data_IF_015151244813
#
_entry.id   IF_015151244813
#
_cell.length_a   1.000
_cell.length_b   1.000
_cell.length_c   1.000
_cell.angle_alpha   90.00
_cell.angle_beta   90.00
_cell.angle_gamma   90.00
#
_symmetry.space_group_name_H-M   'P 1'
#
loop_
_entity.id
_entity.type
_entity.pdbx_description
1 polymer ?
#
# COMPACT_ATOMS: atom_id res chain seq x y z
N UNK A 1 -17.64 -33.24 -8.70
CA UNK A 1 -17.59 -31.37 -8.24
C UNK A 1 -16.29 -31.00 -8.53
N UNK A 2 -16.50 -29.99 -9.24
CA UNK A 2 -15.21 -28.21 -9.28
C UNK A 2 -14.91 -27.57 -8.10
N UNK A 3 -14.14 -27.65 -7.87
CA UNK A 3 -13.37 -27.10 -6.83
C UNK A 3 -13.75 -25.82 -7.18
N UNK A 4 -14.84 -25.44 -5.90
CA UNK A 4 -15.11 -23.74 -6.19
C UNK A 4 -14.10 -22.97 -5.57
N UNK A 5 -13.60 -22.09 -6.74
CA UNK A 5 -12.41 -21.14 -5.66
C UNK A 5 -12.90 -20.51 -5.04
N UNK A 6 -12.30 -20.12 -4.01
CA UNK A 6 -12.64 -19.16 -2.93
C UNK A 6 -11.41 -18.23 -2.63
N UNK A 7 -11.54 -16.96 -2.47
CA UNK A 7 -10.38 -15.70 -2.10
C UNK A 7 -9.34 -16.31 -1.26
N UNK A 8 -8.45 -16.16 -1.33
CA UNK A 8 -7.77 -16.99 -0.25
C UNK A 8 -6.40 -15.69 -0.56
N UNK A 9 -5.97 -15.12 0.23
CA UNK A 9 -4.74 -14.21 0.19
C UNK A 9 -3.47 -15.40 0.48
N UNK A 10 -2.27 -14.79 -0.38
CA UNK A 10 -1.16 -15.97 -0.72
C UNK A 10 -0.57 -14.86 0.17
N UNK A 11 1.28 -15.18 0.27
CA UNK A 11 1.99 -14.20 0.75
C UNK A 11 1.87 -12.89 -0.08
N UNK A 12 1.92 -11.53 0.76
CA UNK A 12 2.19 -10.44 0.41
C UNK A 12 3.11 -9.88 -0.84
N UNK A 13 2.36 -8.89 -1.31
CA UNK A 13 2.80 -8.36 -2.14
C UNK A 13 4.03 -7.15 -1.52
N UNK A 14 4.69 -7.45 -1.36
CA UNK A 14 6.16 -6.51 -0.49
C UNK A 14 7.08 -5.36 -1.87
N UNK A 15 7.07 -4.30 -1.40
CA UNK A 15 8.10 -3.50 -2.05
C UNK A 15 8.50 -2.12 -1.47
N UNK A 16 9.64 -1.63 -1.67
CA UNK A 16 10.48 -0.90 -0.50
C UNK A 16 10.98 0.10 -2.25
N UNK A 17 11.01 1.67 -1.85
CA UNK A 17 11.51 2.63 -2.79
C UNK A 17 11.93 3.74 -2.08
N UNK A 18 13.55 3.68 -2.45
CA UNK A 18 13.79 5.36 -1.66
C UNK A 18 14.29 6.00 -3.05
N UNK A 19 14.16 7.04 -2.32
CA UNK A 19 14.59 8.61 -3.06
C UNK A 19 15.82 9.48 -2.21
N UNK A 20 16.71 9.86 -2.78
CA UNK A 20 17.26 10.46 -2.73
C UNK A 20 17.80 11.93 -3.21
N UNK A 21 18.27 12.69 -2.65
CA UNK A 21 18.75 13.74 -2.80
C UNK A 21 19.75 14.60 -2.36
N UNK A 22 20.55 14.83 -2.97
CA UNK A 22 22.08 15.07 -2.61
C UNK A 22 23.01 14.10 -2.24
N UNK A 23 22.35 12.48 -2.73
CA UNK A 23 23.41 11.48 -2.03
C UNK A 23 22.47 11.00 -0.74
N UNK A 24 21.64 12.05 -0.50
CA UNK A 24 21.03 11.73 1.28
C UNK A 24 19.52 11.28 1.03
N UNK A 25 19.15 9.66 1.43
CA UNK A 25 18.19 9.50 1.66
C UNK A 25 16.97 10.50 2.28
N UNK A 26 16.33 10.95 1.56
CA UNK A 26 15.36 11.74 2.00
C UNK A 26 13.75 11.13 2.27
N UNK A 27 13.26 10.05 1.22
CA UNK A 27 11.74 9.15 1.33
C UNK A 27 12.24 7.85 1.58
N UNK A 28 11.67 7.67 2.26
CA UNK A 28 11.42 5.90 1.35
C UNK A 28 9.72 5.68 1.32
N UNK A 29 9.58 5.22 0.67
CA UNK A 29 8.32 3.99 0.74
C UNK A 29 7.99 2.77 0.73
N UNK A 30 7.11 2.54 1.74
CA UNK A 30 7.18 0.13 2.03
C UNK A 30 6.12 0.08 1.37
N UNK A 31 5.62 -0.59 1.27
CA UNK A 31 4.12 -1.47 0.63
C UNK A 31 3.85 -2.99 1.01
N UNK A 32 3.00 -3.13 1.80
CA UNK A 32 2.27 -4.37 2.41
C UNK A 32 1.26 -4.45 1.58
N UNK A 33 0.94 -5.66 0.36
CA UNK A 33 -0.70 -5.50 -0.31
C UNK A 33 -1.03 -6.87 -0.46
N UNK A 34 -2.10 -6.75 -0.48
CA UNK A 34 -2.85 -8.59 -0.26
C UNK A 34 -2.43 -8.86 -1.98
N UNK A 35 -2.14 -10.00 -1.96
CA UNK A 35 -2.42 -10.87 -3.27
C UNK A 35 -2.70 -12.22 -3.13
N UNK A 36 -2.69 -12.72 -3.99
CA UNK A 36 -3.11 -14.14 -4.27
C UNK A 36 -2.15 -15.36 -4.98
N UNK A 37 -1.50 -14.56 -5.55
CA UNK A 37 -0.17 -15.52 -6.28
C UNK A 37 -1.16 -16.12 -7.09
N UNK A 38 -2.10 -16.52 -7.66
CA UNK A 38 -2.79 -17.66 -8.25
C UNK A 38 -3.04 -17.13 -9.80
N UNK A 39 -2.84 -18.31 -10.48
CA UNK A 39 -2.67 -18.24 -11.62
C UNK A 39 -4.22 -18.45 -12.41
N UNK A 40 -5.55 -18.47 -11.72
CA UNK A 40 -6.99 -18.09 -12.39
C UNK A 40 -7.06 -16.75 -12.70
N UNK A 41 -7.89 -16.78 -13.91
CA UNK A 41 -8.47 -15.25 -14.39
C UNK A 41 -8.99 -14.27 -12.75
N UNK A 42 -9.71 -15.00 -11.94
CA UNK A 42 -10.10 -14.17 -10.98
C UNK A 42 -9.15 -13.97 -9.83
N UNK A 43 -8.31 -14.93 -9.97
CA UNK A 43 -7.09 -14.38 -9.01
C UNK A 43 -5.99 -13.42 -9.79
N UNK A 44 -5.13 -13.17 -10.80
CA UNK A 44 -4.93 -12.02 -11.50
C UNK A 44 -5.86 -10.86 -11.70
N UNK A 45 -7.16 -11.21 -11.86
CA UNK A 45 -7.47 -9.84 -11.49
C UNK A 45 -7.63 -9.04 -10.38
N UNK A 46 -7.44 -9.69 -9.38
CA UNK A 46 -7.68 -9.70 -7.98
C UNK A 46 -6.08 -8.83 -7.83
N UNK A 47 -4.99 -9.53 -8.02
CA UNK A 47 -3.35 -9.28 -7.52
C UNK A 47 -2.98 -8.09 -8.76
N UNK A 48 -3.88 -7.81 -10.04
CA UNK A 48 -3.60 -6.64 -10.77
C UNK A 48 -4.45 -5.52 -10.45
N UNK A 49 -5.11 -4.99 -9.58
CA UNK A 49 -5.98 -4.19 -8.73
C UNK A 49 -4.83 -3.94 -7.51
N UNK A 50 -4.26 -4.42 -7.09
CA UNK A 50 -3.05 -4.19 -5.78
C UNK A 50 -2.24 -3.65 -6.32
N UNK A 51 -1.35 -4.83 -7.32
CA UNK A 51 -0.06 -4.01 -8.43
C UNK A 51 -0.47 -2.77 -8.80
N UNK A 52 -1.51 -1.95 -9.26
CA UNK A 52 -2.04 -0.74 -10.06
C UNK A 52 -1.77 0.08 -8.95
N UNK A 53 -2.38 -0.22 -7.16
CA UNK A 53 -2.53 0.45 -6.45
C UNK A 53 -0.96 0.69 -6.04
N UNK A 54 0.14 -0.15 -6.22
CA UNK A 54 1.61 -0.18 -5.34
C UNK A 54 2.09 0.89 -6.40
N UNK A 55 1.61 0.82 -7.60
CA UNK A 55 2.09 1.52 -8.68
C UNK A 55 1.85 2.66 -8.54
N UNK A 56 0.58 3.19 -8.37
CA UNK A 56 0.24 4.52 -7.90
C UNK A 56 0.39 5.00 -7.04
N UNK A 57 0.48 4.63 -5.69
CA UNK A 57 1.37 4.83 -4.29
C UNK A 57 2.74 5.72 -4.24
N UNK A 58 3.81 4.31 -5.21
CA UNK A 58 5.14 4.83 -5.67
C UNK A 58 5.25 6.40 -6.57
N UNK A 59 4.23 5.98 -7.20
CA UNK A 59 3.82 6.87 -8.21
C UNK A 59 3.47 8.54 -7.39
N UNK A 60 2.81 8.14 -6.52
CA UNK A 60 2.40 9.70 -6.13
C UNK A 60 3.57 10.30 -5.02
N UNK A 61 4.42 8.87 -4.51
CA UNK A 61 5.50 9.30 -3.60
C UNK A 61 6.77 10.24 -4.14
N UNK A 62 6.86 9.65 -5.93
CA UNK A 62 8.04 10.57 -6.30
C UNK A 62 7.36 12.14 -6.98
N UNK A 63 5.93 11.89 -7.27
CA UNK A 63 5.63 12.94 -7.86
C UNK A 63 5.11 14.84 -6.44
N UNK A 64 4.90 14.12 -5.20
CA UNK A 64 4.28 14.54 -4.28
C UNK A 64 4.99 14.97 -3.30
N UNK A 65 5.95 13.94 -2.76
CA UNK A 65 6.56 13.54 -1.42
C UNK A 65 7.68 13.86 -1.62
N UNK A 66 8.48 13.44 -2.77
CA UNK A 66 9.93 13.69 -2.66
C UNK A 66 10.72 14.98 -2.24
N UNK A 67 9.85 16.15 -3.41
CA UNK A 67 10.04 17.30 -3.11
C UNK A 67 10.15 18.13 -2.03
N UNK A 68 8.74 17.63 -1.21
CA UNK A 68 8.69 17.87 0.18
C UNK A 68 9.73 17.61 1.24
N UNK A 69 10.32 15.92 0.78
CA UNK A 69 10.86 15.72 2.14
C UNK A 69 12.49 15.90 1.84
N UNK A 70 12.98 16.32 0.34
CA UNK A 70 14.00 17.30 0.03
C UNK A 70 13.98 18.31 0.64
N UNK A 71 12.60 19.28 0.66
CA UNK A 71 13.46 20.93 0.83
C UNK A 71 13.01 20.87 2.60
N UNK A 72 12.74 19.59 3.57
CA UNK A 72 13.16 19.29 4.91
C UNK A 72 13.88 19.05 5.33
N UNK A 73 15.09 18.47 4.51
CA UNK A 73 15.83 18.16 4.49
C UNK A 73 17.06 19.40 4.52
N UNK A 74 17.33 19.93 3.57
CA UNK A 74 17.80 21.31 2.99
C UNK A 74 17.53 22.10 4.14
N UNK A 75 16.55 22.46 4.27
CA UNK A 75 16.19 23.68 5.97
C UNK A 75 16.78 23.06 6.97
N UNK A 76 17.05 21.73 7.50
CA UNK A 76 17.21 21.25 8.73
C UNK A 76 18.94 21.16 8.42
N UNK A 77 19.41 20.55 7.30
CA UNK A 77 20.89 20.92 7.22
C UNK A 77 21.07 22.60 7.32
N UNK A 78 20.75 23.31 6.53
CA UNK A 78 20.94 25.01 6.76
C UNK A 78 20.87 24.89 8.11
N UNK A 79 19.81 24.95 9.04
CA UNK A 79 19.73 25.46 10.42
C UNK A 79 21.25 24.76 11.60
N UNK A 80 21.75 23.52 10.90
CA UNK A 80 22.06 22.66 11.25
C UNK A 80 21.40 21.46 12.44
N UNK A 81 20.46 21.45 12.38
CA UNK A 81 19.40 21.02 13.17
C UNK A 81 19.21 19.07 13.02
N UNK A 82 19.16 18.66 14.09
CA UNK A 82 18.34 17.39 13.68
C UNK A 82 17.22 17.33 12.48
N UNK A 83 17.49 15.75 11.55
CA UNK A 83 16.43 16.10 10.73
C UNK A 83 15.94 14.02 10.62
N UNK A 84 15.00 14.26 10.45
CA UNK A 84 14.18 12.96 9.85
C UNK A 84 13.84 12.53 8.81
N UNK A 85 14.26 11.37 7.89
CA UNK A 85 13.46 11.26 6.89
C UNK A 85 12.18 10.84 6.66
N UNK A 86 11.32 11.08 5.78
CA UNK A 86 10.30 10.88 5.79
C UNK A 86 9.99 9.38 5.57
N UNK A 87 8.82 8.36 5.95
CA UNK A 87 8.94 7.13 6.04
C UNK A 87 7.21 6.70 5.97
N UNK A 88 7.01 6.88 4.15
CA UNK A 88 5.84 6.38 3.84
C UNK A 88 5.53 4.89 3.88
N UNK A 89 4.48 4.43 4.36
CA UNK A 89 3.97 3.18 4.77
C UNK A 89 2.64 2.81 4.29
N UNK A 90 2.42 1.93 3.42
CA UNK A 90 0.70 1.59 2.64
C UNK A 90 1.00 -0.17 3.14
N UNK A 91 -0.13 -0.31 4.24
CA UNK A 91 -0.30 -1.57 4.95
C UNK A 91 -1.74 -1.97 4.90
N UNK A 92 -2.24 -3.17 4.65
CA UNK A 92 -3.57 -3.95 4.88
C UNK A 92 -3.39 -5.00 6.40
N UNK A 93 -4.16 -5.16 6.66
CA UNK A 93 -4.78 -6.39 7.43
C UNK A 93 -5.76 -6.52 7.09
N UNK A 94 -6.67 -7.73 7.34
CA UNK A 94 -8.00 -8.26 7.23
C UNK A 94 -8.56 -8.00 8.53
N UNK A 95 -9.40 -7.13 8.06
CA UNK A 95 -10.69 -6.89 9.18
C UNK A 95 -12.00 -7.87 9.68
N UNK A 96 -11.76 -8.40 8.59
CA UNK A 96 -13.05 -9.18 8.53
C UNK A 96 -13.09 -10.36 7.43
N UNK A 97 -13.66 -11.71 8.03
CA UNK A 97 -13.40 -12.98 6.43
C UNK A 97 -14.57 -13.31 7.13
N UNK A 98 -15.60 -13.75 6.20
CA UNK A 98 -16.54 -14.68 6.45
C UNK A 98 -16.54 -15.93 5.21
N UNK A 99 -17.59 -16.71 5.14
CA UNK A 99 -17.70 -17.67 3.94
C UNK A 99 -17.71 -16.61 2.77
N UNK A 100 -18.57 -15.84 2.40
CA UNK A 100 -18.89 -14.68 1.14
C UNK A 100 -18.17 -13.50 1.04
N UNK A 101 -17.64 -13.02 2.14
CA UNK A 101 -16.64 -11.55 1.78
C UNK A 101 -15.42 -11.50 2.67
N UNK A 102 -14.20 -11.00 2.17
CA UNK A 102 -13.38 -10.72 2.71
C UNK A 102 -13.41 -9.14 2.61
N UNK A 103 -12.40 -8.56 4.04
CA UNK A 103 -12.57 -6.90 4.20
C UNK A 103 -11.02 -6.60 4.26
N UNK A 104 -10.47 -5.94 3.71
CA UNK A 104 -9.24 -5.94 3.96
C UNK A 104 -9.44 -4.25 4.47
N UNK A 105 -8.90 -3.80 5.49
CA UNK A 105 -8.22 -2.18 6.10
C UNK A 105 -7.32 -1.75 6.03
N UNK A 106 -6.88 -0.61 4.77
CA UNK A 106 -5.93 -0.43 4.45
C UNK A 106 -5.85 1.11 5.81
N UNK A 107 -4.30 1.65 5.66
CA UNK A 107 -3.45 2.49 6.24
C UNK A 107 -2.47 3.39 5.26
N UNK A 108 -2.37 4.90 5.36
CA UNK A 108 -0.93 5.07 4.62
C UNK A 108 -0.75 5.85 6.04
N UNK A 109 0.45 5.83 6.27
CA UNK A 109 1.10 6.74 7.61
C UNK A 109 2.37 7.00 7.04
N UNK A 110 3.02 8.17 7.40
CA UNK A 110 4.42 8.59 8.11
C UNK A 110 5.10 8.20 9.05
N UNK A 111 5.67 7.37 9.28
CA UNK A 111 6.10 7.45 11.08
C UNK A 111 4.74 6.63 11.79
N UNK A 112 4.50 7.42 12.29
CA UNK A 112 3.22 7.13 13.36
C UNK A 112 1.96 7.82 13.23
N UNK A 113 2.19 8.26 11.75
CA UNK A 113 1.20 9.45 11.75
C UNK A 113 0.21 8.93 10.90
N UNK A 114 -1.13 8.49 10.79
CA UNK A 114 -1.79 7.94 9.80
C UNK A 114 -1.96 9.15 9.49
N UNK A 115 -1.85 9.34 7.78
CA UNK A 115 -2.44 10.34 6.99
C UNK A 115 -3.44 9.75 6.00
N UNK A 116 -3.97 8.14 5.97
CA UNK A 116 -5.61 8.02 5.50
C UNK A 116 -5.82 6.68 6.08
N UNK A 117 -6.77 6.10 6.14
CA UNK A 117 -7.67 4.88 6.06
C UNK A 117 -8.48 4.52 5.67
N UNK A 118 -8.79 3.73 5.07
CA UNK A 118 -10.19 2.81 4.11
C UNK A 118 -10.07 1.49 4.16
N UNK A 119 -11.36 1.13 4.24
CA UNK A 119 -11.95 -0.30 3.86
C UNK A 119 -12.34 -0.86 2.41
N UNK A 120 -12.23 -1.74 1.88
CA UNK A 120 -12.50 -2.47 0.83
C UNK A 120 -12.38 -3.55 1.05
N UNK A 121 -13.94 -4.41 0.62
CA UNK A 121 -14.91 -5.41 0.62
C UNK A 121 -14.30 -6.11 -0.67
N UNK A 122 -14.39 -7.35 -0.17
CA UNK A 122 -14.22 -9.05 -1.60
C UNK A 122 -15.30 -9.68 -1.37
N UNK A 123 -15.95 -9.74 -2.65
CA UNK A 123 -17.32 -10.91 -2.67
C UNK A 123 -15.79 -12.53 -2.84
N UNK A 124 -16.07 -13.47 -2.07
CA UNK A 124 -14.46 -14.47 -2.03
C UNK A 124 -15.06 -15.42 -3.14
N UNK A 125 -16.41 -15.59 -3.51
CA UNK A 125 -16.38 -16.40 -4.83
C UNK A 125 -16.15 -16.00 -5.91
N UNK A 126 -16.64 -14.75 -6.31
CA UNK A 126 -16.20 -14.28 -7.54
C UNK A 126 -15.37 -13.37 -8.01
N UNK A 127 -14.67 -12.78 -6.92
CA UNK A 127 -13.76 -12.21 -6.29
C UNK A 127 -14.00 -10.71 -7.01
N UNK A 128 -15.06 -9.90 -6.85
CA UNK A 128 -15.33 -9.12 -7.09
C UNK A 128 -15.78 -7.77 -5.93
N UNK A 129 -15.35 -6.26 -6.19
CA UNK A 129 -15.23 -5.48 -5.43
C UNK A 129 -16.93 -5.40 -5.01
N UNK A 130 -17.46 -5.55 -3.61
CA UNK A 130 -17.95 -5.23 -2.97
C UNK A 130 -18.65 -3.78 -2.55
N UNK A 131 -17.25 -2.81 -1.99
CA UNK A 131 -17.35 -1.91 -1.40
C UNK A 131 -15.76 -1.17 -1.56
N UNK A 132 -15.81 0.74 -1.40
CA UNK A 132 -14.24 0.95 -1.12
C UNK A 132 -14.70 2.12 -0.24
N UNK A 133 -14.62 2.15 1.10
CA UNK A 133 -15.09 3.21 2.25
C UNK A 133 -14.30 3.69 2.82
N UNK A 134 -13.85 5.23 2.73
CA UNK A 134 -12.82 6.39 3.32
C UNK A 134 -13.27 6.05 4.49
N UNK A 135 -12.88 6.04 5.83
CA UNK A 135 -13.35 5.86 7.30
C UNK A 135 -12.78 7.17 8.07
#
# INVERSE_FOLDING_TARGET
MKDRLVLTLGEDLAEEKEWQWDGIAVLTAHLLLPQTGGESRREKRFDRYYRGLAQTFIARCEQKNFSRAAASCREAMARSAPWQKTALTLTYHVSTQTEEALILAFAVKDGEEVLRHWEEGWERSAFLPLFKSEM
#
